data_IF_494568168121
#
_entry.id   IF_494568168121
#
_cell.length_a   1.000
_cell.length_b   1.000
_cell.length_c   1.000
_cell.angle_alpha   90.00
_cell.angle_beta   90.00
_cell.angle_gamma   90.00
#
_symmetry.space_group_name_H-M   'P 1'
#
loop_
_entity.id
_entity.type
_entity.pdbx_description
1 polymer ?
#
# COMPACT_ATOMS: atom_id res chain seq x y z
N UNK A 1 -6.89 -11.97 27.51
CA UNK A 1 -7.56 -11.01 27.64
C UNK A 1 -6.12 -9.85 26.97
N UNK A 2 -6.27 -9.24 25.95
CA UNK A 2 -6.93 -8.05 25.42
C UNK A 2 -6.59 -7.85 23.84
N UNK A 3 -7.22 -9.11 22.63
CA UNK A 3 -6.52 -8.85 21.44
C UNK A 3 -7.04 -7.97 20.28
N UNK A 4 -8.05 -7.25 21.24
CA UNK A 4 -9.17 -5.72 20.98
C UNK A 4 -8.35 -4.22 20.04
N UNK A 5 -6.97 -4.15 21.03
CA UNK A 5 -6.48 -3.29 20.06
C UNK A 5 -6.20 -3.41 18.94
N UNK A 6 -5.33 -4.58 17.99
CA UNK A 6 -5.31 -4.58 17.11
C UNK A 6 -6.50 -4.33 15.62
N UNK A 7 -7.15 -5.46 16.62
CA UNK A 7 -8.72 -5.14 15.66
C UNK A 7 -8.95 -3.94 16.17
N UNK A 8 -9.22 -2.82 16.72
CA UNK A 8 -10.20 -1.58 16.92
C UNK A 8 -8.87 -0.62 16.10
N UNK A 9 -7.60 -0.63 16.14
CA UNK A 9 -6.75 0.06 14.81
C UNK A 9 -7.01 -0.44 13.11
N UNK A 10 -7.53 -1.44 13.10
CA UNK A 10 -7.90 -2.05 12.13
C UNK A 10 -9.48 -1.11 11.38
N UNK A 11 -10.25 -1.62 12.44
CA UNK A 11 -11.22 -0.80 12.29
C UNK A 11 -11.37 0.59 12.10
N UNK A 12 -10.45 1.44 13.05
CA UNK A 12 -10.53 3.06 13.09
C UNK A 12 -9.61 3.75 11.50
N UNK A 13 -8.89 2.23 11.02
CA UNK A 13 -7.93 2.89 9.82
C UNK A 13 -8.95 2.99 8.54
N UNK A 14 -9.89 1.47 8.78
CA UNK A 14 -10.96 1.39 7.58
C UNK A 14 -12.16 2.42 8.02
N UNK A 15 -12.61 3.00 9.21
CA UNK A 15 -13.32 3.65 9.52
C UNK A 15 -12.93 5.19 8.72
N UNK A 16 -11.72 5.45 8.89
CA UNK A 16 -10.90 6.45 8.41
C UNK A 16 -11.16 6.79 6.76
N UNK A 17 -10.57 5.76 6.46
CA UNK A 17 -10.77 5.51 4.69
C UNK A 17 -12.10 5.97 4.34
N UNK A 18 -12.56 5.45 4.41
CA UNK A 18 -14.15 4.81 4.35
C UNK A 18 -14.94 6.55 4.31
N UNK A 19 -14.79 6.60 5.57
CA UNK A 19 -15.30 8.20 6.61
C UNK A 19 -14.69 9.51 5.53
N UNK A 20 -13.42 9.38 5.31
CA UNK A 20 -12.46 10.28 4.07
C UNK A 20 -13.21 10.15 2.42
N UNK A 21 -13.22 8.90 2.18
CA UNK A 21 -14.08 8.57 0.86
C UNK A 21 -15.62 8.93 0.40
N UNK A 22 -16.52 8.63 1.75
CA UNK A 22 -17.49 9.11 1.97
C UNK A 22 -17.86 10.83 2.04
N UNK A 23 -17.02 11.47 2.68
CA UNK A 23 -16.62 13.07 3.05
C UNK A 23 -16.85 13.37 1.92
N UNK A 24 -15.38 12.78 0.76
CA UNK A 24 -14.95 13.86 -0.47
C UNK A 24 -16.12 13.39 -2.01
N UNK A 25 -17.07 12.36 -1.41
CA UNK A 25 -18.44 12.19 -2.35
C UNK A 25 -19.80 12.48 -2.06
N UNK A 26 -19.60 13.15 -1.00
CA UNK A 26 -20.81 14.01 -0.09
C UNK A 26 -20.51 15.10 -0.69
N UNK A 27 -19.01 15.75 -0.58
CA UNK A 27 -19.19 16.70 -0.67
C UNK A 27 -18.79 17.06 -2.18
N UNK A 28 -18.46 16.47 -3.07
CA UNK A 28 -18.69 16.53 -4.64
C UNK A 28 -19.61 17.33 -5.51
N UNK A 29 -20.78 17.28 -5.16
CA UNK A 29 -21.64 17.38 -5.94
C UNK A 29 -22.19 18.83 -6.02
N UNK A 30 -21.89 19.16 -4.57
CA UNK A 30 -22.10 21.05 -4.00
C UNK A 30 -20.83 21.66 -3.57
N UNK A 31 -19.93 21.27 -3.56
CA UNK A 31 -18.75 22.16 -2.87
C UNK A 31 -17.60 22.36 -3.48
N UNK A 32 -17.23 20.83 -4.32
CA UNK A 32 -15.91 20.31 -5.18
C UNK A 32 -15.98 20.65 -6.35
N UNK A 33 -15.07 20.97 -7.40
CA UNK A 33 -14.72 21.07 -8.28
C UNK A 33 -15.14 19.43 -9.12
N UNK A 34 -15.74 19.00 -10.13
CA UNK A 34 -15.39 17.28 -10.68
C UNK A 34 -14.22 17.21 -10.63
N UNK A 35 -13.59 17.59 -11.16
CA UNK A 35 -12.37 17.41 -11.93
C UNK A 35 -11.30 17.20 -10.46
N UNK A 36 -11.19 18.03 -9.69
CA UNK A 36 -10.92 18.17 -8.06
C UNK A 36 -11.20 17.05 -7.28
N UNK A 37 -12.50 16.63 -7.42
CA UNK A 37 -13.10 15.36 -6.91
C UNK A 37 -12.69 14.11 -7.14
N UNK A 38 -12.30 14.29 -8.66
CA UNK A 38 -11.72 12.92 -9.23
C UNK A 38 -10.22 12.92 -8.70
N UNK A 39 -9.19 13.93 -8.49
CA UNK A 39 -7.91 13.84 -8.68
C UNK A 39 -7.78 13.58 -7.21
N UNK A 40 -8.59 14.33 -5.95
CA UNK A 40 -8.69 13.88 -4.89
C UNK A 40 -9.03 12.29 -4.35
N UNK A 41 -10.02 11.94 -4.78
CA UNK A 41 -10.24 10.41 -5.51
C UNK A 41 -9.30 9.48 -5.51
N UNK A 42 -8.34 9.58 -6.58
CA UNK A 42 -7.18 9.07 -6.47
C UNK A 42 -5.92 9.09 -6.36
N UNK A 43 -5.85 10.45 -4.93
CA UNK A 43 -4.72 10.53 -4.38
C UNK A 43 -4.84 10.21 -3.15
N UNK A 44 -6.10 9.89 -2.62
CA UNK A 44 -6.71 9.04 -1.87
C UNK A 44 -6.37 7.44 -1.59
N UNK A 45 -6.59 7.07 -2.63
CA UNK A 45 -6.25 5.28 -3.06
C UNK A 45 -4.54 5.19 -2.84
N UNK A 46 -3.59 6.48 -3.91
CA UNK A 46 -2.24 6.18 -3.29
C UNK A 46 -1.68 6.39 -1.95
N UNK A 47 -2.98 7.12 -1.24
CA UNK A 47 -2.08 7.57 0.15
C UNK A 47 -3.11 5.83 0.77
N UNK A 48 -3.78 5.41 0.72
CA UNK A 48 -4.43 4.37 1.26
C UNK A 48 -2.79 3.44 1.20
N UNK A 49 -2.40 2.72 -0.13
CA UNK A 49 -1.69 2.06 -0.69
C UNK A 49 -0.24 2.27 0.69
N UNK A 50 0.11 3.67 0.29
CA UNK A 50 0.97 4.05 1.26
C UNK A 50 1.03 3.75 2.63
N UNK A 51 -0.04 4.06 3.19
CA UNK A 51 -0.31 3.74 4.83
C UNK A 51 -0.21 1.99 4.90
N UNK A 52 -1.03 1.22 4.26
CA UNK A 52 -0.69 -0.04 4.85
C UNK A 52 0.29 -0.69 3.89
N UNK A 53 1.49 0.00 3.25
CA UNK A 53 2.24 -0.77 2.70
C UNK A 53 3.64 -0.21 3.35
N UNK A 54 3.52 0.81 4.32
CA UNK A 54 4.04 1.07 5.54
C UNK A 54 4.28 0.10 6.52
N UNK A 55 2.99 0.08 6.74
CA UNK A 55 2.22 -0.65 7.87
C UNK A 55 2.49 -2.11 8.13
N UNK A 56 2.07 -3.06 7.15
CA UNK A 56 2.28 -4.29 6.44
C UNK A 56 3.66 -4.90 7.29
N UNK A 57 4.64 -4.58 6.65
CA UNK A 57 6.08 -5.20 7.17
C UNK A 57 6.49 -4.82 8.18
N UNK A 58 5.50 -3.56 9.23
CA UNK A 58 6.05 -3.52 10.42
C UNK A 58 5.36 -4.29 11.67
N UNK A 59 4.23 -4.88 11.46
CA UNK A 59 3.81 -5.59 11.68
C UNK A 59 5.00 -7.04 11.94
N UNK A 60 5.42 -7.29 13.30
CA UNK A 60 6.25 -7.72 13.55
C UNK A 60 4.78 -9.51 13.69
N UNK A 61 4.87 -10.10 12.79
CA UNK A 61 4.18 -11.61 12.97
C UNK A 61 4.83 -12.76 13.94
N UNK A 62 4.77 -12.47 15.25
CA UNK A 62 5.43 -13.20 16.06
C UNK A 62 5.26 -14.86 15.48
N UNK A 63 3.83 -15.30 14.96
CA UNK A 63 3.73 -16.67 14.53
C UNK A 63 4.34 -16.97 12.98
N UNK A 64 4.78 -15.85 12.35
CA UNK A 64 5.92 -16.10 11.14
C UNK A 64 7.19 -16.36 11.52
N UNK A 65 7.31 -16.17 12.62
CA UNK A 65 9.19 -16.09 13.22
C UNK A 65 9.35 -17.52 13.61
N UNK A 66 8.09 -18.55 13.67
CA UNK A 66 8.48 -19.97 13.82
C UNK A 66 8.37 -21.07 12.63
N UNK A 67 8.10 -20.42 11.72
CA UNK A 67 7.56 -20.91 10.75
C UNK A 67 8.96 -21.48 9.35
N UNK A 68 9.58 -19.93 9.51
CA UNK A 68 10.75 -19.53 8.36
C UNK A 68 11.91 -20.25 9.05
N UNK A 69 12.80 -20.48 8.11
CA UNK A 69 14.14 -21.40 7.97
C UNK A 69 15.09 -19.93 8.28
N UNK A 70 14.89 -18.95 7.88
CA UNK A 70 15.43 -17.57 8.55
C UNK A 70 14.63 -16.37 8.37
N UNK A 71 14.16 -16.03 9.62
CA UNK A 71 13.24 -14.89 9.87
C UNK A 71 14.06 -13.66 9.34
N UNK A 72 14.99 -13.48 9.54
CA UNK A 72 15.79 -12.24 8.49
C UNK A 72 15.94 -11.97 7.42
N UNK A 73 16.27 -12.65 6.38
CA UNK A 73 15.31 -12.88 5.46
C UNK A 73 13.76 -12.88 4.83
N UNK A 74 12.93 -13.44 5.88
CA UNK A 74 11.55 -13.04 5.06
C UNK A 74 11.02 -11.36 5.65
N UNK A 75 11.78 -10.94 6.96
CA UNK A 75 11.61 -9.76 7.34
C UNK A 75 12.03 -8.85 6.17
N UNK A 76 13.38 -8.85 5.58
CA UNK A 76 13.82 -8.12 4.62
C UNK A 76 12.86 -7.67 3.57
N UNK A 77 12.56 -9.33 3.32
CA UNK A 77 11.98 -8.81 1.79
C UNK A 77 10.20 -8.50 2.13
N UNK A 78 9.81 -8.78 3.18
CA UNK A 78 8.31 -7.31 3.36
C UNK A 78 9.21 -6.25 3.53
N UNK A 79 9.74 -6.18 3.96
CA UNK A 79 10.51 -4.49 4.26
C UNK A 79 10.86 -3.95 2.50
N UNK A 80 11.61 -4.99 2.18
CA UNK A 80 11.66 -4.75 0.60
C UNK A 80 10.36 -4.16 -0.25
N UNK A 81 9.39 -5.64 -0.12
CA UNK A 81 7.88 -5.29 -0.73
C UNK A 81 7.39 -4.36 -0.25
N UNK A 82 7.42 -3.88 1.39
CA UNK A 82 6.39 -2.97 1.39
C UNK A 82 7.09 -1.07 1.01
N UNK A 83 8.58 -1.22 0.64
CA UNK A 83 9.00 -0.05 0.12
C UNK A 83 9.16 0.36 -1.17
N UNK A 84 8.82 -1.12 -1.65
CA UNK A 84 8.37 -0.49 -3.28
C UNK A 84 7.27 0.07 -3.38
N UNK A 85 5.86 -0.91 -2.62
CA UNK A 85 4.30 -0.36 -2.81
C UNK A 85 4.40 1.10 -1.97
N UNK A 86 5.42 1.45 -1.25
CA UNK A 86 5.10 2.74 -0.72
C UNK A 86 5.47 3.97 -2.25
N UNK A 87 6.82 3.46 -2.78
CA UNK A 87 6.91 4.50 -3.73
C UNK A 87 5.79 4.21 -4.87
N UNK A 88 5.70 3.21 -5.06
CA UNK A 88 4.70 3.09 -6.45
C UNK A 88 2.79 3.71 -5.87
N UNK A 89 3.20 4.11 -4.66
CA UNK A 89 1.69 4.16 -4.24
C UNK A 89 1.55 6.16 -3.89
N UNK A 90 2.78 6.38 -3.65
CA UNK A 90 3.77 7.90 -4.13
C UNK A 90 3.19 8.60 -5.49
N UNK A 91 4.17 7.36 -6.52
CA UNK A 91 4.15 7.54 -7.62
C UNK A 91 2.54 7.81 -8.67
N UNK A 92 1.69 6.92 -7.63
CA UNK A 92 -0.12 6.98 -8.11
C UNK A 92 -0.53 8.15 -7.70
N UNK A 93 -0.07 8.80 -6.17
CA UNK A 93 -0.50 9.74 -5.89
C UNK A 93 -0.29 11.24 -6.86
N UNK A 94 0.78 11.51 -6.59
CA UNK A 94 1.22 12.35 -7.53
C UNK A 94 0.95 12.63 -9.26
N UNK A 95 0.88 10.96 -9.74
CA UNK A 95 0.27 11.28 -10.94
C UNK A 95 -1.27 11.71 -11.26
N UNK A 96 -2.23 11.38 -10.18
CA UNK A 96 -3.76 12.44 -9.74
C UNK A 96 -3.59 13.42 -9.61
N UNK A 97 -2.20 14.01 -9.29
CA UNK A 97 -2.33 15.25 -8.60
C UNK A 97 -1.58 16.36 -9.93
N UNK A 98 -1.05 15.30 -10.34
CA UNK A 98 -0.06 16.24 -11.10
C UNK A 98 -0.47 16.43 -12.88
N UNK A 99 -0.48 15.57 -13.22
CA UNK A 99 -0.84 14.78 -14.55
C UNK A 99 -2.23 15.08 -15.13
N UNK A 100 -2.05 15.41 -16.53
CA UNK A 100 -3.59 15.07 -16.85
C UNK A 100 -4.63 14.29 -16.70
N UNK A 101 -5.87 14.79 -16.23
CA UNK A 101 -7.05 13.97 -15.94
C UNK A 101 -7.02 12.66 -16.96
N UNK A 102 -7.10 12.82 -17.75
CA UNK A 102 -7.09 11.46 -19.19
C UNK A 102 -6.24 10.36 -18.87
N UNK A 103 -4.42 10.85 -18.43
CA UNK A 103 -3.77 10.45 -18.45
C UNK A 103 -3.52 9.86 -17.20
N UNK A 104 -4.04 10.42 -15.80
CA UNK A 104 -3.59 10.39 -14.85
C UNK A 104 -3.64 9.41 -14.21
N UNK A 105 -5.03 7.77 -14.36
CA UNK A 105 -4.91 6.64 -14.30
C UNK A 105 -4.13 5.64 -15.18
N UNK A 106 -3.81 6.08 -16.26
CA UNK A 106 -2.75 5.26 -16.98
C UNK A 106 -1.20 5.87 -16.63
N UNK A 107 -0.91 6.59 -16.17
CA UNK A 107 0.46 7.08 -15.22
C UNK A 107 0.49 6.36 -13.89
N UNK A 108 -0.25 6.48 -13.21
CA UNK A 108 -0.21 5.95 -11.96
C UNK A 108 -0.62 4.67 -12.20
N UNK A 109 -1.49 4.09 -13.11
CA UNK A 109 -1.74 2.67 -12.83
C UNK A 109 -0.28 1.90 -13.58
N UNK A 110 0.27 2.17 -14.21
CA UNK A 110 1.74 2.07 -14.90
C UNK A 110 3.13 2.24 -13.63
N UNK A 111 2.80 2.83 -13.03
CA UNK A 111 3.66 3.05 -11.88
C UNK A 111 3.31 2.15 -11.27
N UNK A 112 2.57 2.23 -10.17
CA UNK A 112 1.87 1.43 -9.04
C UNK A 112 1.96 0.19 -9.80
N UNK A 113 1.80 -0.75 -10.74
CA UNK A 113 1.96 -1.93 -11.33
C UNK A 113 3.63 -2.21 -11.78
N UNK A 114 4.31 -1.40 -11.83
CA UNK A 114 5.71 -1.61 -11.96
C UNK A 114 6.14 -1.67 -10.91
N UNK A 115 5.82 -0.73 -9.80
CA UNK A 115 5.87 -1.35 -8.27
C UNK A 115 5.47 -3.05 -7.76
N UNK A 116 4.16 -2.93 -7.84
CA UNK A 116 3.84 -4.35 -7.62
C UNK A 116 4.78 -5.57 -8.30
N UNK A 117 5.06 -5.46 -9.57
CA UNK A 117 5.96 -6.28 -10.28
C UNK A 117 7.48 -5.91 -9.58
N UNK A 118 7.86 -5.16 -9.58
CA UNK A 118 8.59 -5.08 -9.02
C UNK A 118 8.88 -5.49 -7.13
N UNK A 119 8.09 -5.48 -6.60
CA UNK A 119 8.09 -5.83 -5.59
C UNK A 119 7.87 -7.39 -5.66
N UNK A 120 7.52 -8.34 -6.37
CA UNK A 120 6.72 -9.62 -6.52
C UNK A 120 8.42 -9.96 -6.86
N UNK A 121 8.88 -9.83 -8.05
CA UNK A 121 10.64 -10.08 -8.38
C UNK A 121 11.55 -10.35 -7.28
N UNK A 122 11.50 -8.95 -6.25
CA UNK A 122 12.22 -8.92 -5.38
C UNK A 122 12.19 -10.25 -4.16
N UNK A 123 10.61 -10.39 -3.84
CA UNK A 123 10.51 -11.55 -2.92
C UNK A 123 10.54 -12.82 -3.31
N UNK A 124 10.52 -13.11 -4.90
CA UNK A 124 10.83 -14.16 -5.54
C UNK A 124 12.33 -14.58 -5.61
N UNK A 125 12.94 -13.40 -5.76
CA UNK A 125 14.67 -13.70 -5.98
C UNK A 125 15.13 -14.13 -4.12
N UNK A 126 14.75 -13.39 -3.17
CA UNK A 126 14.90 -13.69 -1.73
C UNK A 126 14.80 -15.09 -1.62
N UNK A 127 13.25 -15.34 -2.06
CA UNK A 127 13.14 -16.93 -1.53
C UNK A 127 13.98 -17.77 -1.97
N UNK A 128 14.11 -17.36 -3.80
CA UNK A 128 15.04 -18.54 -4.03
C UNK A 128 15.90 -18.92 -3.66
N UNK A 129 17.17 -17.40 -3.32
CA UNK A 129 18.44 -17.94 -2.48
C UNK A 129 18.46 -18.98 -1.25
N UNK A 130 16.94 -18.53 -0.81
CA UNK A 130 16.69 -19.20 1.12
C UNK A 130 17.03 -20.68 0.75
N UNK A 131 16.48 -21.20 -0.80
CA UNK A 131 16.14 -22.56 -0.92
C UNK A 131 17.14 -23.11 -0.99
N UNK A 132 18.42 -22.41 -1.60
CA UNK A 132 19.90 -22.95 -2.48
C UNK A 132 20.81 -23.05 -0.60
N UNK A 133 20.38 -21.83 0.32
CA UNK A 133 21.17 -22.03 1.28
C UNK A 133 21.36 -23.05 2.47
N UNK A 134 20.06 -23.95 1.94
CA UNK A 134 19.44 -24.76 3.24
C UNK A 134 19.98 -26.69 2.64
N UNK A 135 20.52 -26.93 2.04
CA UNK A 135 21.30 -27.91 1.52
C UNK A 135 22.46 -27.94 1.79
#
# INVERSE_FOLDING_TARGET
MTSLTPICRALLGAAFILGAAALLAWAAPAWLDPEWARRLGGALLGAVVVVYANAIPKALVERARMRCTSPGADQAARRFAGWALVLGGLAYMLAWLVAPLDKAGMIGGLALGAAVTWAALGCMRIGTTQRGAGR
#
